data_IF_798238297834
#
_entry.id   IF_798238297834
#
_cell.length_a   1.000
_cell.length_b   1.000
_cell.length_c   1.000
_cell.angle_alpha   90.00
_cell.angle_beta   90.00
_cell.angle_gamma   90.00
#
_symmetry.space_group_name_H-M   'P 1'
#
loop_
_entity.id
_entity.type
_entity.pdbx_description
1 polymer ?
#
# COMPACT_ATOMS: atom_id res chain seq x y z
N UNK A 1 -1.54 -8.02 -11.23
CA UNK A 1 -1.98 -8.72 -10.32
C UNK A 1 -2.94 -10.22 -10.08
N UNK A 2 -4.35 -9.65 -10.30
CA UNK A 2 -5.57 -10.43 -9.88
C UNK A 2 -5.40 -11.19 -11.79
N UNK A 3 -5.54 -10.22 -12.76
CA UNK A 3 -5.59 -11.32 -13.76
C UNK A 3 -4.66 -12.19 -13.70
N UNK A 4 -3.51 -12.23 -13.38
CA UNK A 4 -2.12 -12.80 -13.60
C UNK A 4 -2.09 -13.97 -12.74
N UNK A 5 -2.82 -13.29 -11.86
CA UNK A 5 -2.78 -14.25 -10.21
C UNK A 5 -1.96 -14.93 -9.48
N UNK A 6 -0.90 -13.41 -9.24
CA UNK A 6 0.52 -13.01 -8.70
C UNK A 6 0.23 -13.06 -7.76
N UNK A 7 -0.61 -12.80 -7.06
CA UNK A 7 -0.93 -12.11 -5.63
C UNK A 7 -2.22 -11.54 -5.47
N UNK A 8 -2.22 -10.65 -4.10
CA UNK A 8 -3.48 -9.84 -3.97
C UNK A 8 -3.56 -8.71 -4.62
N UNK A 9 -4.95 -8.00 -4.48
CA UNK A 9 -5.51 -7.36 -5.20
C UNK A 9 -4.97 -5.85 -5.20
N UNK A 10 -3.93 -5.71 -4.64
CA UNK A 10 -2.91 -4.46 -3.86
C UNK A 10 -1.77 -3.58 -4.77
N UNK A 11 -1.78 -2.75 -4.93
CA UNK A 11 -0.31 -2.42 -5.94
C UNK A 11 -0.18 -0.85 -5.13
N UNK A 12 1.23 -0.62 -5.02
CA UNK A 12 1.41 0.78 -4.37
C UNK A 12 2.40 1.89 -5.54
N UNK A 13 2.73 2.85 -5.50
CA UNK A 13 3.68 3.62 -6.41
C UNK A 13 4.29 4.86 -5.79
N UNK A 14 5.48 5.07 -5.41
CA UNK A 14 6.07 5.92 -5.47
C UNK A 14 6.30 6.81 -6.06
N UNK A 15 5.62 8.78 -6.25
CA UNK A 15 5.66 9.19 -6.87
C UNK A 15 6.60 10.86 -6.57
N UNK A 16 7.26 10.79 -7.38
CA UNK A 16 8.13 12.22 -7.25
C UNK A 16 7.03 13.53 -7.23
N UNK A 17 7.39 15.04 -6.72
CA UNK A 17 6.93 16.47 -6.60
C UNK A 17 6.91 16.70 -7.83
N UNK A 18 7.59 16.36 -9.12
CA UNK A 18 7.55 16.37 -10.66
C UNK A 18 6.60 15.29 -11.20
N UNK A 19 6.15 15.06 -10.53
CA UNK A 19 4.83 13.87 -10.87
C UNK A 19 5.11 12.77 -11.72
N UNK A 20 6.45 12.50 -11.34
CA UNK A 20 7.38 10.93 -12.07
C UNK A 20 7.40 9.70 -11.11
N UNK A 21 7.02 8.30 -11.40
CA UNK A 21 6.69 7.52 -11.04
C UNK A 21 8.16 6.37 -10.85
N UNK A 22 8.86 6.76 -9.74
CA UNK A 22 9.56 6.39 -8.91
C UNK A 22 9.90 4.55 -8.98
N UNK A 23 9.18 4.11 -8.48
CA UNK A 23 8.62 2.89 -8.41
C UNK A 23 7.48 2.31 -8.22
N UNK A 24 6.74 0.94 -8.35
CA UNK A 24 5.98 0.81 -8.25
C UNK A 24 5.87 -0.98 -8.02
N UNK A 25 5.27 -1.15 -6.82
CA UNK A 25 4.93 -2.73 -6.69
C UNK A 25 3.61 -2.79 -6.56
N UNK A 26 3.39 -4.36 -6.16
CA UNK A 26 2.38 -4.96 -6.12
C UNK A 26 2.45 -6.19 -5.24
N UNK A 27 1.55 -6.98 -4.12
CA UNK A 27 1.46 -7.48 -3.51
C UNK A 27 2.05 -8.95 -3.75
N UNK A 28 2.94 -9.84 -3.31
CA UNK A 28 3.96 -10.67 -3.43
C UNK A 28 3.79 -11.97 -2.62
N UNK A 29 3.06 -11.77 -1.36
CA UNK A 29 2.62 -12.41 -0.63
C UNK A 29 3.02 -14.06 -0.84
N UNK A 30 1.97 -14.32 -1.92
CA UNK A 30 1.20 -15.92 -2.70
C UNK A 30 2.51 -16.19 -2.76
N UNK A 31 3.01 -15.47 -3.95
CA UNK A 31 4.15 -15.58 -5.06
C UNK A 31 5.82 -16.24 -4.78
N UNK A 32 5.82 -15.24 -3.55
CA UNK A 32 7.27 -15.27 -2.96
C UNK A 32 6.97 -16.22 -1.77
N UNK A 33 5.85 -16.46 -1.06
CA UNK A 33 5.89 -17.28 0.08
C UNK A 33 6.37 -16.21 1.50
N UNK A 34 5.93 -14.78 1.05
CA UNK A 34 6.65 -14.23 2.34
C UNK A 34 5.60 -13.07 2.55
N UNK A 35 4.95 -12.94 4.09
CA UNK A 35 4.00 -12.60 4.63
C UNK A 35 3.96 -10.96 4.40
N UNK A 36 5.66 -10.71 4.36
CA UNK A 36 5.43 -9.07 4.37
C UNK A 36 5.17 -8.14 3.57
N UNK A 37 5.22 -9.28 1.94
CA UNK A 37 5.47 -8.60 0.58
C UNK A 37 4.29 -8.08 0.19
N UNK A 38 3.58 -6.79 1.36
CA UNK A 38 2.93 -6.07 0.57
C UNK A 38 3.22 -5.27 -0.53
N UNK A 39 2.27 -4.39 -1.17
CA UNK A 39 2.85 -3.62 -2.05
C UNK A 39 3.50 -2.68 -1.92
N UNK A 40 2.95 -2.13 -0.23
CA UNK A 40 4.16 -0.79 -0.43
C UNK A 40 5.52 -1.02 0.49
N UNK A 41 5.33 -2.22 0.82
CA UNK A 41 6.71 -2.65 0.94
C UNK A 41 7.71 -3.09 0.02
N UNK A 42 6.82 -3.85 -1.19
CA UNK A 42 7.75 -4.06 -2.17
C UNK A 42 8.17 -2.24 -3.05
N UNK A 43 7.26 -1.47 -3.08
CA UNK A 43 7.81 -0.13 -3.28
C UNK A 43 8.48 0.54 -3.12
N UNK A 44 8.48 0.30 -1.63
CA UNK A 44 9.59 1.09 -0.37
C UNK A 44 10.72 0.17 -1.07
N UNK A 45 10.80 -0.98 -1.27
CA UNK A 45 12.09 -2.04 -1.73
C UNK A 45 12.95 -1.52 -2.95
N UNK A 46 12.05 -1.52 -3.72
CA UNK A 46 12.33 -0.95 -5.34
C UNK A 46 13.14 0.62 -5.50
N UNK A 47 12.44 1.30 -4.54
CA UNK A 47 12.57 2.85 -4.70
C UNK A 47 13.80 3.06 -3.82
N UNK A 48 14.34 2.23 -2.66
CA UNK A 48 15.46 2.37 -1.84
C UNK A 48 16.86 2.21 -2.69
N UNK A 49 16.33 0.67 -3.24
CA UNK A 49 17.27 0.57 -4.38
C UNK A 49 17.73 1.04 -5.39
N UNK A 50 16.73 1.51 -6.08
CA UNK A 50 16.78 2.52 -7.09
C UNK A 50 17.42 4.35 -6.74
N UNK A 51 16.89 4.70 -5.77
CA UNK A 51 17.22 6.07 -5.58
C UNK A 51 19.17 5.43 -4.31
N UNK A 52 19.40 4.42 -4.33
CA UNK A 52 20.69 3.91 -3.43
C UNK A 52 20.60 4.58 -2.17
N UNK A 53 19.69 5.06 -1.34
CA UNK A 53 19.27 4.65 -0.32
C UNK A 53 18.01 4.76 0.61
N UNK A 54 18.49 4.35 1.71
CA UNK A 54 17.45 3.62 2.84
C UNK A 54 16.45 4.57 3.17
N UNK A 55 16.84 5.91 3.36
CA UNK A 55 15.77 6.99 4.05
C UNK A 55 15.89 8.12 2.40
N UNK A 56 14.80 7.38 1.99
CA UNK A 56 14.15 8.10 0.49
C UNK A 56 13.99 9.51 0.48
N UNK A 57 13.53 10.11 1.79
CA UNK A 57 13.53 11.45 2.20
C UNK A 57 14.89 12.50 1.91
N UNK A 58 16.20 12.17 2.28
CA UNK A 58 17.06 12.14 1.74
C UNK A 58 17.51 12.43 -0.04
N UNK A 59 16.51 12.42 -0.50
CA UNK A 59 16.04 11.96 -2.45
C UNK A 59 15.10 13.16 -2.76
N UNK A 60 14.25 13.62 -1.35
CA UNK A 60 12.97 14.51 -1.95
C UNK A 60 11.79 13.80 -1.12
N UNK A 61 10.78 14.58 -1.51
CA UNK A 61 9.61 14.53 -1.29
C UNK A 61 9.09 13.69 -1.90
N UNK A 62 8.30 12.80 -1.19
CA UNK A 62 7.67 11.58 -2.30
C UNK A 62 5.98 11.56 -1.67
N UNK A 63 5.22 11.19 -2.78
CA UNK A 63 3.79 10.29 -2.58
C UNK A 63 4.06 9.07 -2.29
N UNK A 64 3.29 8.60 -1.60
CA UNK A 64 2.92 6.83 -1.94
C UNK A 64 1.54 6.59 -2.36
N UNK A 65 1.46 6.24 -3.76
CA UNK A 65 0.21 6.09 -3.98
C UNK A 65 -0.47 4.63 -3.91
N UNK A 66 -1.43 3.92 -2.86
CA UNK A 66 -1.57 2.89 -3.16
C UNK A 66 -3.41 2.49 -3.14
N UNK A 67 -3.58 1.46 -3.91
CA UNK A 67 -5.01 1.16 -3.65
C UNK A 67 -5.78 0.48 -2.48
N UNK A 68 -5.38 0.37 -1.79
CA UNK A 68 -5.70 0.31 -0.62
C UNK A 68 -5.02 1.17 0.84
N UNK A 69 -6.09 1.81 1.65
CA UNK A 69 -5.18 2.52 2.93
C UNK A 69 -4.60 1.47 3.18
N UNK A 70 -3.45 1.79 4.05
CA UNK A 70 -1.94 1.08 4.38
C UNK A 70 -2.87 0.08 5.89
N UNK A 71 -2.10 -1.09 5.98
CA UNK A 71 -2.51 -1.95 6.87
C UNK A 71 -1.40 -1.49 7.92
N UNK A 72 -1.56 -2.17 8.83
CA UNK A 72 -0.71 -1.98 10.44
C UNK A 72 0.87 -2.08 10.24
N UNK A 73 1.04 -2.81 9.44
CA UNK A 73 2.37 -3.12 8.93
C UNK A 73 2.88 -1.94 8.15
N UNK A 74 2.12 -1.73 7.16
CA UNK A 74 2.49 -0.90 5.95
C UNK A 74 2.42 0.67 6.78
N UNK A 75 1.51 1.34 7.38
CA UNK A 75 1.67 2.26 8.31
C UNK A 75 2.64 2.50 9.56
N UNK A 76 3.35 1.32 9.76
CA UNK A 76 4.59 1.82 10.37
C UNK A 76 5.57 1.88 9.70
N UNK A 77 5.78 1.18 8.22
CA UNK A 77 6.84 1.27 7.24
C UNK A 77 7.10 2.63 6.77
N UNK A 78 6.09 3.63 5.94
CA UNK A 78 5.77 4.45 5.08
C UNK A 78 6.52 5.99 5.96
N UNK A 79 6.19 5.86 7.12
CA UNK A 79 6.98 7.00 7.77
C UNK A 79 8.75 6.55 7.94
N UNK A 80 9.11 5.04 8.25
CA UNK A 80 10.38 5.11 8.55
C UNK A 80 11.10 4.73 6.95
N UNK A 81 10.67 4.74 5.67
CA UNK A 81 10.75 5.10 4.49
C UNK A 81 10.86 6.62 3.83
N UNK A 82 10.64 7.75 5.43
CA UNK A 82 10.63 9.12 5.58
C UNK A 82 9.37 9.29 3.89
N UNK A 83 8.38 8.81 4.07
CA UNK A 83 7.60 9.42 3.02
C UNK A 83 6.52 10.25 3.43
N UNK A 84 6.03 11.17 3.08
CA UNK A 84 5.29 12.67 3.69
C UNK A 84 3.99 12.78 3.21
N UNK A 85 3.72 12.21 1.98
CA UNK A 85 1.94 11.94 1.34
C UNK A 85 1.93 10.67 1.06
N UNK A 86 0.51 10.34 1.34
CA UNK A 86 -0.02 9.14 1.21
C UNK A 86 -1.14 9.26 0.51
N UNK A 87 -1.68 8.93 -0.70
CA UNK A 87 -2.86 8.80 -1.50
C UNK A 87 -3.46 7.55 -1.50
N UNK A 88 -4.75 7.06 -1.32
CA UNK A 88 -5.32 5.66 -0.96
C UNK A 88 -6.56 5.68 -1.63
N UNK A 89 -6.57 5.07 -2.23
CA UNK A 89 -8.17 4.38 -3.00
C UNK A 89 -9.41 3.92 -2.24
N UNK A 90 -9.25 2.44 -1.64
CA UNK A 90 -10.16 1.61 -1.16
C UNK A 90 -10.21 2.11 0.76
N UNK A 91 -11.10 2.05 1.35
CA UNK A 91 -10.64 1.81 2.68
C UNK A 91 -10.67 0.83 3.34
N UNK A 92 -9.72 0.96 4.85
CA UNK A 92 -9.33 -0.41 5.29
C UNK A 92 -11.22 -0.89 5.98
N UNK A 93 -12.28 -1.07 5.89
CA UNK A 93 -13.32 -1.20 6.10
C UNK A 93 -13.88 -1.71 5.05
N UNK A 94 -13.43 -1.75 3.56
CA UNK A 94 -14.10 -2.27 2.39
C UNK A 94 -12.99 -3.47 2.47
N UNK A 95 -11.69 -3.38 2.51
CA UNK A 95 -10.47 -4.40 2.49
C UNK A 95 -10.92 -5.32 3.94
N UNK A 96 -11.11 -5.29 4.70
CA UNK A 96 -11.88 -6.39 6.11
C UNK A 96 -13.35 -6.77 5.64
N UNK A 97 -14.43 -6.10 4.74
CA UNK A 97 -15.35 -6.37 4.53
C UNK A 97 -15.40 -8.08 3.37
N UNK A 98 -14.26 -7.54 2.74
CA UNK A 98 -14.01 -8.89 1.55
C UNK A 98 -12.83 -9.85 1.89
N UNK A 99 -12.70 -9.99 3.62
CA UNK A 99 -12.30 -11.26 4.57
C UNK A 99 -10.84 -11.06 4.58
N UNK A 100 -10.23 -9.66 4.73
CA UNK A 100 -8.88 -9.95 4.59
C UNK A 100 -8.21 -8.88 5.79
N UNK A 101 -7.64 -9.36 6.54
CA UNK A 101 -6.99 -9.36 8.08
C UNK A 101 -5.74 -7.96 7.74
N UNK A 102 -6.35 -6.46 8.03
CA UNK A 102 -5.65 -5.30 8.28
C UNK A 102 -4.40 -5.02 9.37
N UNK A 103 -4.61 -6.32 10.41
CA UNK A 103 -3.98 -6.12 11.61
C UNK A 103 -4.66 -5.09 12.64
N UNK A 104 -4.11 -4.94 13.60
CA UNK A 104 -4.65 -4.06 14.71
C UNK A 104 -4.11 -3.00 14.42
N UNK A 105 -4.94 -2.09 13.98
CA UNK A 105 -4.44 -0.54 12.94
C UNK A 105 -5.17 0.68 14.25
N UNK A 106 -4.55 1.67 14.66
CA UNK A 106 -5.56 2.39 14.90
C UNK A 106 -6.50 3.03 14.63
N UNK A 107 -7.86 3.48 14.92
CA UNK A 107 -8.78 4.30 14.63
C UNK A 107 -8.57 5.36 13.74
N UNK A 108 -7.52 6.48 15.30
CA UNK A 108 -7.30 7.92 14.54
C UNK A 108 -6.06 7.72 13.95
N UNK A 109 -5.84 6.94 13.10
CA UNK A 109 -4.34 6.43 12.18
C UNK A 109 -3.76 7.96 11.65
N UNK A 110 -4.82 8.61 11.05
CA UNK A 110 -5.10 10.01 9.86
C UNK A 110 -4.56 11.08 10.56
N UNK A 111 -4.67 10.83 12.35
CA UNK A 111 -4.42 11.72 12.98
C UNK A 111 -3.06 11.99 13.43
N UNK A 112 -2.80 10.29 13.28
CA UNK A 112 -1.27 10.02 14.03
C UNK A 112 -0.43 10.35 12.69
N UNK A 113 -0.75 9.73 11.45
CA UNK A 113 0.32 10.23 10.81
C UNK A 113 0.33 12.05 10.26
N UNK A 114 -0.78 12.47 10.70
CA UNK A 114 -0.70 14.07 10.27
C UNK A 114 0.18 14.86 11.41
N UNK A 115 0.26 14.41 12.51
CA UNK A 115 1.04 14.44 14.10
C UNK A 115 2.44 14.27 14.05
N UNK A 116 2.89 13.50 12.92
CA UNK A 116 4.34 13.14 12.13
C UNK A 116 5.04 14.04 10.46
N UNK A 117 3.39 14.85 10.29
CA UNK A 117 3.58 15.67 9.40
C UNK A 117 3.69 15.04 7.77
N UNK A 118 2.84 14.05 8.29
CA UNK A 118 2.37 13.05 6.98
C UNK A 118 1.13 13.02 6.41
N UNK A 119 0.99 13.72 4.90
CA UNK A 119 -0.36 14.30 5.10
C UNK A 119 -1.29 12.62 4.20
N UNK A 120 -2.79 12.58 4.43
CA UNK A 120 -3.49 11.75 3.52
C UNK A 120 -4.39 12.45 2.91
N UNK A 121 -4.39 12.03 1.88
CA UNK A 121 -5.85 11.86 1.04
C UNK A 121 -6.48 10.55 0.76
N UNK A 122 -7.81 10.31 0.81
CA UNK A 122 -8.70 9.09 0.85
C UNK A 122 -9.53 9.31 -0.29
N UNK A 123 -9.81 8.00 -0.74
CA UNK A 123 -11.05 7.86 -1.61
C UNK A 123 -11.19 7.57 -2.91
N UNK A 124 -9.51 8.25 -3.29
CA UNK A 124 -9.37 8.38 -4.86
C UNK A 124 -9.51 7.52 -5.28
N UNK A 125 -10.58 7.30 -6.66
CA UNK A 125 -11.12 6.67 -7.69
C UNK A 125 -11.62 4.82 -6.66
N UNK A 126 -12.62 5.31 -5.43
CA UNK A 126 -12.39 4.19 -4.29
C UNK A 126 -13.75 3.37 -4.98
N UNK A 127 -14.51 3.83 -5.98
CA UNK A 127 -15.57 2.74 -6.46
C UNK A 127 -14.79 1.94 -7.47
N UNK A 128 -13.81 2.35 -8.27
CA UNK A 128 -13.11 1.41 -9.11
C UNK A 128 -12.34 0.47 -8.81
N UNK A 129 -11.87 1.06 -7.49
CA UNK A 129 -10.75 0.21 -6.43
C UNK A 129 -11.44 -1.01 -5.46
N UNK A 130 -13.57 -0.54 -5.43
CA UNK A 130 -14.19 -1.81 -5.06
C UNK A 130 -14.30 -3.11 -5.85
N UNK A 131 -14.09 -2.43 -7.12
CA UNK A 131 -14.66 -3.06 -8.16
C UNK A 131 -13.65 -4.35 -8.48
N UNK A 132 -12.22 -3.89 -8.17
CA UNK A 132 -11.30 -4.66 -8.55
C UNK A 132 -11.34 -6.19 -7.02
N UNK A 133 -11.58 -5.39 -5.77
CA UNK A 133 -11.59 -6.31 -5.11
C UNK A 133 -13.10 -7.14 -5.22
N UNK A 134 -13.97 -6.64 -5.97
CA UNK A 134 -14.79 -7.67 -6.00
C UNK A 134 -14.42 -8.89 -6.58
N UNK A 135 -14.14 -8.01 -8.25
CA UNK A 135 -13.40 -9.18 -9.26
C UNK A 135 -12.41 -10.24 -8.56
N UNK A 136 -11.56 -9.72 -7.70
CA UNK A 136 -10.34 -11.13 -6.81
C UNK A 136 -11.41 -11.95 -6.32
N UNK A 137 -12.14 -11.48 -5.25
CA UNK A 137 -13.14 -12.41 -4.32
C UNK A 137 -13.94 -13.09 -5.91
N UNK A 138 -14.45 -12.79 -5.91
CA UNK A 138 -15.29 -13.51 -7.47
C UNK A 138 -14.51 -14.28 -8.28
N UNK A 139 -13.55 -14.52 -8.61
CA UNK A 139 -12.49 -15.21 -9.14
C UNK A 139 -11.68 -16.56 -7.97
N UNK A 140 -12.38 -16.29 -7.32
CA UNK A 140 -12.15 -17.53 -6.06
C UNK A 140 -10.39 -17.48 -5.28
N UNK A 141 -10.13 -16.74 -5.57
CA UNK A 141 -8.49 -16.24 -5.44
C UNK A 141 -8.23 -15.97 -3.63
N UNK A 142 -7.11 -16.34 -3.33
CA UNK A 142 -6.48 -16.82 -1.88
C UNK A 142 -6.80 -15.46 -0.92
N UNK A 143 -7.86 -15.46 -0.16
CA UNK A 143 -7.20 -14.36 1.08
C UNK A 143 -6.72 -14.94 2.20
N UNK A 144 -5.53 -14.30 1.91
CA UNK A 144 -4.13 -14.76 3.03
C UNK A 144 -4.37 -13.74 3.62
N UNK A 145 -4.34 -14.60 5.20
CA UNK A 145 -4.59 -13.77 6.76
C UNK A 145 -3.42 -13.83 7.72
N UNK A 146 -2.65 -14.75 7.14
CA UNK A 146 -1.23 -15.26 8.18
C UNK A 146 -1.63 -16.94 9.63
N UNK A 147 -3.11 -16.70 9.10
CA UNK A 147 -3.55 -17.87 10.28
C UNK A 147 -3.66 -19.38 9.26
#
# INVERSE_FOLDING_TARGET
NVDERTGGPFAAALVSEDHRVIASGVNLVTSLNCSVLHAEIVTIMMASERLGTWALAERGRFTMVITAEPCAMCMGAIPWAGIKRVVSCVRDEDVRAVGFNEGNKPQDWIEHYTSQGISVTRDVLRNEGMKVLEAYVASGAVIYNGE
#
